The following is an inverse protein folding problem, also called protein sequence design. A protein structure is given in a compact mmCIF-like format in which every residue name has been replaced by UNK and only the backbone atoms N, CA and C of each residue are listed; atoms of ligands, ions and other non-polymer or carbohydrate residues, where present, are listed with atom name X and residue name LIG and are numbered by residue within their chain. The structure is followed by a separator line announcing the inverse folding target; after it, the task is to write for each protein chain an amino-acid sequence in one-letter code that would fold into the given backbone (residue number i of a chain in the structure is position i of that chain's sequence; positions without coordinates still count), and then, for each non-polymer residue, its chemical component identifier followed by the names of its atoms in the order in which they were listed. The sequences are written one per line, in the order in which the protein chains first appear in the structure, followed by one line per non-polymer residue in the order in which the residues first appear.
data_IF_344881024467
#
_entry.id   IF_344881024467
#
_cell.length_a   1.000
_cell.length_b   1.000
_cell.length_c   1.000
_cell.angle_alpha   90.00
_cell.angle_beta   90.00
_cell.angle_gamma   90.00
#
_symmetry.space_group_name_H-M   'P 1'
#
loop_
_entity.id
_entity.type
_entity.pdbx_description
1 polymer ?
#
# COMPACT_ATOMS: atom_id res chain seq x y z
N UNK A 1 -5.08 13.78 25.18
CA UNK A 1 -4.36 13.78 23.78
C UNK A 1 -5.78 14.24 22.83
N UNK A 2 -5.76 15.41 21.82
CA UNK A 2 -6.69 15.64 20.78
C UNK A 2 -5.90 14.79 19.44
N UNK A 3 -6.59 13.60 18.99
CA UNK A 3 -6.37 13.22 17.44
C UNK A 3 -7.46 13.40 16.90
N UNK A 4 -7.43 13.49 15.52
CA UNK A 4 -8.41 14.21 14.39
C UNK A 4 -8.40 13.25 13.31
N UNK A 5 -9.20 12.40 13.08
CA UNK A 5 -9.57 12.00 11.83
C UNK A 5 -9.82 12.71 10.89
N UNK A 6 -8.99 13.04 9.63
CA UNK A 6 -9.23 13.69 8.38
C UNK A 6 -8.26 13.11 7.27
N UNK A 7 -9.27 13.17 6.58
CA UNK A 7 -9.09 12.55 4.79
C UNK A 7 -7.77 10.65 4.86
N UNK A 8 -8.42 10.69 5.75
CA UNK A 8 -7.97 9.09 5.62
C UNK A 8 -6.42 8.85 6.88
N UNK A 9 -5.96 10.16 7.84
CA UNK A 9 -5.21 10.09 8.12
C UNK A 9 -5.73 10.70 9.70
N UNK A 10 -4.17 10.23 10.31
CA UNK A 10 -4.72 10.81 11.83
C UNK A 10 -3.67 11.55 12.17
N UNK A 11 -4.03 12.71 12.42
CA UNK A 11 -3.61 13.96 12.80
C UNK A 11 -3.43 14.30 14.34
N UNK A 12 -2.07 14.53 15.04
CA UNK A 12 -2.31 14.70 16.59
C UNK A 12 -1.07 15.39 16.60
N UNK A 13 -0.75 15.86 17.88
CA UNK A 13 0.54 16.66 18.70
C UNK A 13 1.90 16.41 17.82
N UNK A 14 2.17 14.80 17.74
CA UNK A 14 3.52 14.15 17.57
C UNK A 14 3.34 13.58 15.70
N UNK A 15 3.06 14.23 14.76
CA UNK A 15 3.09 13.68 13.76
C UNK A 15 1.42 13.53 12.84
N UNK A 16 1.60 13.25 11.49
CA UNK A 16 0.28 12.66 10.70
C UNK A 16 0.96 11.32 10.34
N UNK A 17 -0.03 10.39 10.96
CA UNK A 17 -0.44 8.51 10.70
C UNK A 17 -1.15 8.67 9.86
N UNK A 18 -1.36 7.67 9.44
CA UNK A 18 -2.26 6.53 8.60
C UNK A 18 -3.36 6.63 9.51
N UNK A 19 -4.09 6.40 9.04
CA UNK A 19 -5.85 6.16 9.49
C UNK A 19 -5.60 4.68 9.72
N UNK A 20 -5.67 3.89 11.35
CA UNK A 20 -5.74 2.51 11.75
C UNK A 20 -6.47 1.86 10.75
N UNK A 21 -8.49 2.17 10.65
CA UNK A 21 -8.99 1.48 9.93
C UNK A 21 -8.40 1.42 8.40
N UNK A 22 -7.80 2.14 7.74
CA UNK A 22 -6.88 2.19 6.24
C UNK A 22 -5.80 0.97 6.57
N UNK A 23 -5.44 1.37 7.66
CA UNK A 23 -3.72 0.12 7.54
C UNK A 23 -4.53 -1.46 7.70
N UNK A 24 -5.58 -1.61 8.40
CA UNK A 24 -6.49 -2.75 8.47
C UNK A 24 -7.18 -3.37 7.11
N UNK A 25 -7.64 -2.61 6.18
CA UNK A 25 -8.12 -2.58 4.90
C UNK A 25 -7.01 -3.79 3.93
N UNK A 26 -5.75 -3.02 3.99
CA UNK A 26 -4.57 -3.20 3.12
C UNK A 26 -3.99 -4.62 4.17
N UNK A 27 -3.87 -4.98 5.35
CA UNK A 27 -3.80 -5.83 6.23
C UNK A 27 -4.40 -7.01 5.86
N UNK A 28 -5.85 -7.20 5.37
CA UNK A 28 -6.15 -8.10 5.59
C UNK A 28 -6.89 -8.26 3.77
N UNK A 29 -6.27 -7.43 3.53
CA UNK A 29 -6.24 -7.53 1.22
C UNK A 29 -5.29 -8.26 1.23
N UNK A 30 -6.46 -9.28 0.14
CA UNK A 30 -6.15 -10.61 -0.17
C UNK A 30 -5.23 -10.72 -1.21
N UNK A 31 -4.64 -11.73 -1.55
CA UNK A 31 -3.86 -11.96 -2.95
C UNK A 31 -4.98 -11.44 -4.19
N UNK A 32 -4.25 -10.18 -4.71
CA UNK A 32 -4.76 -9.86 -6.47
C UNK A 32 -4.61 -11.36 -7.17
N UNK A 33 -5.78 -11.01 -7.94
CA UNK A 33 -5.88 -12.43 -9.19
C UNK A 33 -6.42 -11.22 -10.32
N UNK A 34 -6.12 -10.06 -10.72
CA UNK A 34 -6.29 -9.54 -11.24
C UNK A 34 -5.96 -8.29 -11.55
N UNK A 35 -5.42 -7.68 -13.02
CA UNK A 35 -4.73 -6.11 -13.18
C UNK A 35 -6.18 -4.74 -12.64
N UNK A 36 -7.42 -4.80 -12.46
CA UNK A 36 -8.02 -4.05 -11.55
C UNK A 36 -7.49 -4.54 -10.32
N UNK A 37 -7.61 -4.86 -9.87
CA UNK A 37 -7.28 -5.47 -8.12
C UNK A 37 -5.79 -4.75 -7.96
N UNK A 38 -4.93 -5.17 -8.56
CA UNK A 38 -3.59 -4.66 -8.71
C UNK A 38 -3.44 -3.05 -8.62
N UNK A 39 -4.42 -2.34 -9.59
CA UNK A 39 -4.94 -1.22 -9.24
C UNK A 39 -5.10 -0.67 -8.48
N UNK A 40 -6.22 -1.07 -8.01
CA UNK A 40 -6.91 -0.79 -6.29
C UNK A 40 -5.51 -0.67 -5.10
N UNK A 41 -4.95 -1.91 -5.36
CA UNK A 41 -4.23 -1.65 -4.24
C UNK A 41 -2.69 -0.49 -4.46
N UNK A 42 -2.65 -0.71 -5.37
CA UNK A 42 -1.56 0.79 -5.63
C UNK A 42 -1.98 2.11 -5.99
N UNK A 43 -3.40 2.28 -6.25
CA UNK A 43 -3.48 3.89 -5.86
C UNK A 43 -3.81 3.83 -3.66
N UNK A 44 -4.06 3.01 -3.50
CA UNK A 44 -4.36 2.55 -1.99
C UNK A 44 -3.19 2.95 -0.84
N UNK A 45 -2.16 2.23 -1.54
CA UNK A 45 -0.34 2.12 -1.16
C UNK A 45 -0.07 3.12 -1.46
N UNK A 46 -0.11 3.52 -2.80
CA UNK A 46 0.17 5.10 -3.17
C UNK A 46 -0.39 5.76 -2.44
N UNK A 47 -1.26 6.48 -2.42
CA UNK A 47 -1.73 7.57 -1.21
C UNK A 47 -0.89 7.72 0.06
N UNK A 48 -0.24 6.57 0.54
CA UNK A 48 0.08 6.38 1.20
C UNK A 48 1.75 6.46 1.49
N UNK A 49 2.24 6.54 0.01
CA UNK A 49 3.61 6.50 -0.35
C UNK A 49 4.32 7.20 0.41
N UNK A 50 4.43 8.29 1.44
CA UNK A 50 5.18 8.61 2.16
C UNK A 50 5.87 8.12 3.34
N UNK A 51 4.98 6.99 3.59
CA UNK A 51 4.81 6.11 5.42
C UNK A 51 6.03 4.92 4.38
N UNK A 52 6.11 4.73 3.13
CA UNK A 52 6.99 3.54 2.55
C UNK A 52 8.60 3.67 2.13
N UNK A 53 8.87 3.52 3.22
CA UNK A 53 10.55 4.09 2.02
C UNK A 53 10.46 3.09 1.06
N UNK A 54 11.72 3.68 0.03
CA UNK A 54 11.68 2.76 -1.41
C UNK A 54 10.32 2.20 -1.77
N UNK A 55 9.18 2.66 -1.28
CA UNK A 55 7.89 2.48 -2.48
C UNK A 55 8.00 1.84 -4.03
N UNK A 56 8.77 2.85 -4.36
CA UNK A 56 8.73 2.98 -6.01
C UNK A 56 9.38 1.55 -6.19
N UNK A 57 10.32 1.26 -5.67
CA UNK A 57 11.44 0.05 -5.49
C UNK A 57 10.53 -1.24 -6.01
N UNK A 58 10.01 -1.25 -4.25
CA UNK A 58 9.31 -2.38 -3.72
C UNK A 58 7.55 -3.02 -4.80
N UNK A 59 6.84 -0.89 -5.33
CA UNK A 59 5.69 -1.64 -6.05
C UNK A 59 5.89 -1.80 -7.86
N UNK A 60 7.70 -1.84 -7.85
CA UNK A 60 7.74 -2.21 -9.29
C UNK A 60 7.52 -3.48 -9.61
N UNK A 61 7.48 -4.67 -9.19
CA UNK A 61 6.83 -5.36 -9.47
C UNK A 61 5.17 -5.83 -10.06
N UNK A 62 4.81 -5.02 -9.11
CA UNK A 62 2.89 -4.85 -9.34
C UNK A 62 2.85 -4.17 -10.25
N UNK A 63 3.32 -3.52 -10.26
CA UNK A 63 3.15 -2.11 -11.42
C UNK A 63 3.40 -2.78 -13.05
N UNK A 64 4.30 -3.82 -13.06
CA UNK A 64 4.62 -4.93 -14.77
C UNK A 64 3.91 -5.34 -14.60
N UNK A 65 2.97 -5.81 -13.53
CA UNK A 65 1.32 -6.67 -13.80
C UNK A 65 0.40 -5.67 -13.94
N UNK A 66 0.56 -4.32 -14.41
CA UNK A 66 -0.52 -3.67 -15.00
C UNK A 66 -0.45 -2.89 -16.72
N UNK A 67 0.98 -3.34 -17.11
CA UNK A 67 1.13 -3.01 -18.61
C UNK A 67 0.69 -3.51 -19.22
N UNK A 68 0.11 -2.70 -20.77
CA UNK A 68 -0.61 -3.27 -21.87
C UNK A 68 0.44 -4.46 -22.06
N UNK A 69 -0.18 -5.39 -22.90
CA UNK A 69 0.11 -6.77 -23.31
C UNK A 69 1.37 -7.42 -22.23
N UNK A 70 1.08 -6.98 -21.08
CA UNK A 70 1.83 -8.37 -20.18
C UNK A 70 0.69 -9.65 -19.76
N UNK A 71 1.26 -10.30 -19.99
CA UNK A 71 0.83 -11.40 -19.32
C UNK A 71 0.57 -11.57 -18.00
N UNK A 72 -0.64 -11.47 -17.36
CA UNK A 72 -0.92 -11.35 -15.60
C UNK A 72 0.12 -13.02 -14.89
N UNK A 73 1.15 -13.22 -14.70
CA UNK A 73 1.83 -14.15 -14.04
C UNK A 73 2.12 -13.11 -12.30
N UNK A 74 1.17 -13.83 -11.47
CA UNK A 74 1.73 -13.88 -10.34
C UNK A 74 3.27 -14.39 -9.90
N UNK A 75 4.12 -14.20 -9.62
CA UNK A 75 5.28 -14.69 -9.18
C UNK A 75 5.71 -13.81 -7.78
N UNK A 76 6.61 -15.00 -7.62
CA UNK A 76 7.54 -15.11 -5.85
C UNK A 76 7.52 -13.32 -5.58
N UNK A 77 8.31 -12.22 -6.75
CA UNK A 77 8.51 -10.99 -6.99
C UNK A 77 7.46 -10.05 -6.22
N UNK A 78 6.20 -10.75 -6.63
CA UNK A 78 4.74 -9.97 -6.66
C UNK A 78 4.84 -10.35 -5.40
N UNK A 79 4.50 -11.61 -4.84
CA UNK A 79 4.48 -12.21 -3.64
C UNK A 79 5.13 -11.12 -2.51
N UNK A 80 6.28 -11.03 -2.63
CA UNK A 80 7.37 -10.68 -1.79
C UNK A 80 6.95 -9.09 -1.70
N UNK A 81 7.01 -8.28 -2.68
CA UNK A 81 6.66 -7.03 -2.82
C UNK A 81 5.31 -6.39 -2.26
N UNK A 82 4.19 -7.68 -2.79
CA UNK A 82 3.02 -7.35 -2.17
C UNK A 82 2.85 -7.30 -0.56
N UNK A 83 3.45 -8.58 0.18
CA UNK A 83 3.34 -8.75 1.66
C UNK A 83 4.50 -7.49 2.11
N UNK A 84 5.37 -7.06 1.71
CA UNK A 84 6.87 -6.34 2.32
C UNK A 84 5.65 -4.22 1.94
N UNK A 85 4.91 -4.21 1.05
CA UNK A 85 3.74 -2.96 1.14
C UNK A 85 3.06 -3.05 1.80
N UNK A 86 2.22 -4.24 2.36
CA UNK A 86 1.72 -4.30 3.25
C UNK A 86 1.96 -3.99 4.63
N UNK A 87 2.97 -4.39 5.12
CA UNK A 87 4.14 -4.36 6.47
C UNK A 87 4.35 -2.76 6.41
N UNK A 88 5.16 -2.52 5.38
CA UNK A 88 5.93 -0.99 5.68
C UNK A 88 4.88 -0.03 6.08
N UNK A 89 3.04 -0.15 5.21
CA UNK A 89 2.26 0.62 5.64
C UNK A 89 1.63 0.66 7.51
N UNK A 90 2.19 -0.68 7.83
CA UNK A 90 1.56 -0.36 9.51
C UNK A 90 3.03 -0.33 10.05
N UNK A 91 3.87 -0.03 9.60
CA UNK A 91 5.04 0.27 10.68
C UNK A 91 5.71 1.82 10.83
N UNK A 92 5.37 2.50 9.69
CA UNK A 92 5.70 3.99 9.55
C UNK A 92 5.09 5.26 10.50
N UNK A 93 5.40 5.64 11.79
CA UNK A 93 4.68 6.82 11.70
C UNK A 93 5.50 8.03 10.98
N UNK A 94 5.02 9.58 10.69
CA UNK A 94 6.03 10.56 10.13
C UNK A 94 5.75 11.71 11.26
#
# INVERSE_FOLDING_TARGET
MKEISFLGHVISSEGIAVDPAKVEDVLQWSTPESVSEIRSFLGLTGYYRRFIEGFSKLAMPLIQLTRKNQAFVWDKSCEESFQELKKRLTTAPV
#
